data_IF_843708689860
#
_entry.id   IF_843708689860
#
_cell.length_a   1.000
_cell.length_b   1.000
_cell.length_c   1.000
_cell.angle_alpha   90.00
_cell.angle_beta   90.00
_cell.angle_gamma   90.00
#
_symmetry.space_group_name_H-M   'P 1'
#
loop_
_entity.id
_entity.type
_entity.pdbx_description
1 polymer ?
#
# COMPACT_ATOMS: atom_id res chain seq x y z
N UNK A 1 20.96 -0.76 0.21
CA UNK A 1 20.07 0.51 0.42
C UNK A 1 19.91 0.84 -1.45
N UNK A 2 18.82 0.43 -1.86
CA UNK A 2 18.74 1.30 -3.22
C UNK A 2 17.59 2.29 -2.95
N UNK A 3 17.20 3.09 -3.42
CA UNK A 3 16.51 4.02 -3.36
C UNK A 3 15.42 4.99 -4.73
N UNK A 4 14.44 4.72 -5.12
CA UNK A 4 14.00 4.87 -5.94
C UNK A 4 13.07 6.09 -5.96
N UNK A 5 13.10 7.38 -6.30
CA UNK A 5 12.48 8.68 -6.11
C UNK A 5 11.57 8.40 -7.10
N UNK A 6 10.46 7.83 -7.41
CA UNK A 6 9.14 7.38 -7.34
C UNK A 6 7.25 6.81 -6.75
N UNK A 7 6.63 6.78 -6.91
CA UNK A 7 5.02 5.86 -6.38
C UNK A 7 5.59 4.85 -7.08
N UNK A 8 5.09 3.47 -6.41
CA UNK A 8 4.21 2.12 -7.38
C UNK A 8 2.71 2.16 -7.42
N UNK A 9 2.60 1.92 -8.67
CA UNK A 9 1.14 1.71 -9.24
C UNK A 9 0.85 0.63 -10.16
N UNK A 10 -0.03 0.67 -10.86
CA UNK A 10 -0.56 -0.44 -11.86
C UNK A 10 -0.12 -0.29 -13.64
N UNK A 11 0.33 0.92 -13.28
CA UNK A 11 0.78 1.63 -14.90
C UNK A 11 1.81 2.66 -14.50
N UNK A 12 2.84 2.77 -15.89
CA UNK A 12 3.53 3.98 -15.74
C UNK A 12 3.02 5.32 -15.61
N UNK A 13 2.69 6.87 -14.82
CA UNK A 13 2.13 7.78 -15.10
C UNK A 13 3.24 8.67 -14.80
N UNK A 14 2.98 10.03 -15.54
CA UNK A 14 3.60 11.58 -14.88
C UNK A 14 3.10 12.12 -14.62
N UNK A 15 3.85 13.04 -13.37
CA UNK A 15 2.57 14.05 -12.91
C UNK A 15 1.58 13.71 -12.27
N UNK A 16 1.85 12.76 -11.69
CA UNK A 16 0.07 11.83 -11.00
C UNK A 16 0.24 12.80 -9.48
N UNK A 17 -0.77 13.08 -8.98
CA UNK A 17 -1.08 14.29 -7.73
C UNK A 17 -1.72 13.48 -6.55
N UNK A 18 -0.26 13.59 -5.45
CA UNK A 18 -0.57 12.96 -4.46
C UNK A 18 -0.91 14.34 -3.24
N UNK A 19 -1.83 13.84 -1.96
CA UNK A 19 -1.98 14.10 -1.04
C UNK A 19 -0.87 13.88 0.42
N UNK A 20 0.40 15.43 0.41
CA UNK A 20 1.23 15.15 1.14
C UNK A 20 0.77 15.53 2.28
N UNK A 21 0.99 14.92 3.54
CA UNK A 21 0.36 15.57 4.78
C UNK A 21 1.70 16.14 5.86
N UNK A 22 2.00 17.08 5.65
CA UNK A 22 3.79 17.40 6.16
C UNK A 22 3.94 16.94 7.75
N UNK A 23 2.69 16.98 8.87
CA UNK A 23 2.31 16.78 9.67
C UNK A 23 2.23 15.02 10.49
N UNK A 24 2.28 14.05 9.16
CA UNK A 24 1.91 12.92 8.83
C UNK A 24 2.39 12.25 7.58
N UNK A 25 3.74 12.84 7.68
CA UNK A 25 4.31 12.26 6.23
C UNK A 25 4.00 10.58 5.58
N UNK A 26 4.26 9.96 6.63
CA UNK A 26 3.57 8.71 6.32
C UNK A 26 1.92 8.07 5.95
N UNK A 27 1.03 8.60 6.47
CA UNK A 27 0.13 8.69 5.82
C UNK A 27 0.21 9.48 4.43
N UNK A 28 0.67 9.92 3.77
CA UNK A 28 0.81 10.74 2.62
C UNK A 28 0.25 9.98 1.29
N UNK A 29 -0.98 10.13 0.35
CA UNK A 29 -1.18 8.75 -0.21
C UNK A 29 -2.34 9.65 -1.66
N UNK A 30 -2.39 9.01 -2.63
CA UNK A 30 -3.04 9.21 -3.99
C UNK A 30 -4.48 9.10 -3.67
N UNK A 31 -4.88 8.34 -2.15
CA UNK A 31 -6.14 8.11 -2.10
C UNK A 31 -6.54 8.28 -1.03
N UNK A 32 -6.73 10.35 -0.91
CA UNK A 32 -6.79 10.79 0.52
C UNK A 32 -8.62 10.44 1.24
N UNK A 33 -9.48 9.60 0.22
CA UNK A 33 -10.39 9.60 0.80
C UNK A 33 -10.21 7.99 2.08
N UNK A 34 -9.57 7.40 1.78
CA UNK A 34 -8.75 6.41 2.61
C UNK A 34 -8.45 6.75 3.98
N UNK A 35 -8.35 8.39 4.71
CA UNK A 35 -8.39 8.76 5.48
C UNK A 35 -9.29 9.46 6.42
N UNK A 36 -10.23 9.82 6.04
CA UNK A 36 -11.63 9.75 6.43
C UNK A 36 -11.96 9.39 7.95
N UNK A 37 -11.99 8.30 7.86
CA UNK A 37 -12.20 7.55 8.58
C UNK A 37 -11.32 7.81 10.00
N UNK A 38 -9.74 7.86 9.69
CA UNK A 38 -8.74 7.30 10.64
C UNK A 38 -8.67 8.99 11.22
N UNK A 39 -9.02 10.47 10.71
CA UNK A 39 -9.01 11.44 10.94
C UNK A 39 -10.40 11.64 11.70
N UNK A 40 -11.45 11.06 11.69
CA UNK A 40 -12.48 10.96 12.82
C UNK A 40 -12.59 10.67 13.74
N UNK A 41 -11.88 9.25 13.95
CA UNK A 41 -11.72 8.61 15.35
C UNK A 41 -10.11 8.92 15.54
N UNK A 42 -9.85 9.97 15.25
CA UNK A 42 -8.58 10.76 16.16
C UNK A 42 -9.05 11.50 16.64
N UNK A 43 -10.22 12.59 15.97
CA UNK A 43 -10.65 13.83 16.22
C UNK A 43 -11.43 12.98 17.86
N UNK A 44 -11.88 11.95 17.88
CA UNK A 44 -12.65 11.79 18.99
C UNK A 44 -11.65 12.02 20.27
N UNK A 45 -10.40 11.96 20.14
CA UNK A 45 -9.21 11.59 21.42
C UNK A 45 -8.09 13.33 21.37
N UNK A 46 -8.31 14.15 20.03
CA UNK A 46 -7.73 14.99 19.82
C UNK A 46 -8.61 16.06 19.66
N UNK A 47 -8.36 17.32 20.03
CA UNK A 47 -9.10 18.46 19.38
C UNK A 47 -9.28 18.67 17.84
N UNK A 48 -10.35 19.19 16.89
CA UNK A 48 -10.53 18.86 15.95
C UNK A 48 -9.46 20.04 15.46
N UNK A 49 -9.42 20.89 15.84
CA UNK A 49 -8.42 21.90 14.69
C UNK A 49 -6.90 21.05 15.01
N UNK A 50 -6.40 20.45 15.91
CA UNK A 50 -5.31 19.46 15.69
C UNK A 50 -5.11 18.63 14.14
N UNK A 51 -6.50 18.13 14.55
CA UNK A 51 -6.66 16.81 13.56
C UNK A 51 -6.66 17.38 12.54
N UNK A 52 -7.41 18.87 12.02
CA UNK A 52 -7.08 19.28 10.85
C UNK A 52 -5.69 19.42 10.27
N UNK A 53 -4.57 20.16 11.29
CA UNK A 53 -3.50 20.22 10.99
C UNK A 53 -2.65 19.20 10.21
N UNK A 54 -3.27 18.32 11.09
CA UNK A 54 -2.34 16.88 10.92
C UNK A 54 -2.59 16.76 9.33
N UNK A 55 -3.82 16.52 9.21
CA UNK A 55 -4.40 16.37 7.73
C UNK A 55 -4.67 17.30 6.91
N UNK A 56 -3.52 18.37 7.06
CA UNK A 56 -3.77 19.62 5.83
C UNK A 56 -3.08 19.27 4.88
N UNK A 57 -3.38 18.45 3.71
CA UNK A 57 -2.80 18.17 2.55
C UNK A 57 -2.03 19.10 1.71
N UNK A 58 -0.97 19.05 0.94
CA UNK A 58 -0.17 19.85 0.61
C UNK A 58 -0.59 18.87 -0.79
N UNK A 59 -0.61 19.59 -2.48
CA UNK A 59 -0.80 19.24 -3.20
C UNK A 59 0.83 18.59 -3.83
N UNK A 60 0.91 17.29 -4.38
CA UNK A 60 2.81 17.29 -4.66
C UNK A 60 2.20 16.71 -5.98
N UNK A 61 3.28 16.42 -6.95
CA UNK A 61 3.43 15.74 -8.11
C UNK A 61 4.41 14.58 -7.94
N UNK A 62 4.56 13.85 -8.38
CA UNK A 62 5.57 12.62 -8.56
C UNK A 62 5.15 11.56 -9.97
N UNK A 63 5.87 10.77 -10.21
CA UNK A 63 6.17 9.42 -11.20
C UNK A 63 5.27 8.62 -10.51
N UNK A 64 4.84 7.99 -11.32
CA UNK A 64 4.11 6.26 -10.74
C UNK A 64 4.97 5.59 -11.94
N UNK A 65 5.34 4.49 -11.22
CA UNK A 65 6.16 3.58 -11.42
C UNK A 65 5.34 2.13 -11.82
N UNK A 66 5.30 1.03 -12.55
CA UNK A 66 5.38 -0.31 -12.00
C UNK A 66 5.91 -1.25 -11.46
N UNK A 67 5.74 -2.25 -10.28
CA UNK A 67 6.75 -2.67 -9.51
C UNK A 67 7.61 -3.12 -10.52
N UNK A 68 6.95 -4.29 -11.45
CA UNK A 68 8.05 -4.76 -12.49
C UNK A 68 9.25 -3.93 -13.30
N UNK A 69 9.49 -2.65 -13.32
CA UNK A 69 10.69 -2.15 -12.95
C UNK A 69 11.99 -2.70 -12.21
N UNK A 70 11.29 -3.15 -11.41
CA UNK A 70 12.43 -2.66 -10.00
C UNK A 70 12.47 -4.54 -9.15
N UNK A 71 11.73 -5.61 -10.11
CA UNK A 71 12.04 -6.91 -9.96
C UNK A 71 13.22 -7.32 -10.78
N UNK A 72 14.09 -8.01 -9.80
CA UNK A 72 15.53 -8.47 -10.50
C UNK A 72 15.17 -9.46 -11.35
N UNK A 73 16.40 -9.48 -12.58
CA UNK A 73 16.32 -11.07 -13.75
C UNK A 73 17.23 -11.95 -13.34
N UNK A 74 18.31 -11.57 -12.39
CA UNK A 74 19.17 -12.23 -12.37
C UNK A 74 19.40 -13.31 -10.90
N UNK A 75 18.31 -12.50 -9.97
CA UNK A 75 18.02 -13.50 -9.01
C UNK A 75 16.54 -13.53 -7.81
N UNK A 76 16.59 -14.48 -7.27
CA UNK A 76 15.21 -14.28 -6.59
C UNK A 76 14.96 -13.43 -5.50
N UNK A 77 13.72 -12.77 -4.77
CA UNK A 77 13.22 -12.19 -4.08
C UNK A 77 12.58 -13.37 -3.24
N UNK A 78 13.62 -13.13 -2.10
CA UNK A 78 13.24 -14.15 -0.95
C UNK A 78 11.86 -13.23 0.10
N UNK A 79 11.80 -12.21 0.11
CA UNK A 79 10.47 -11.63 0.45
C UNK A 79 10.78 -10.09 0.17
N UNK A 80 9.16 -9.77 -0.33
CA UNK A 80 8.66 -8.67 -0.48
C UNK A 80 7.53 -7.99 0.22
N UNK A 81 8.03 -6.98 0.37
CA UNK A 81 7.34 -6.24 1.53
C UNK A 81 6.52 -5.15 0.97
N UNK A 82 4.97 -5.09 0.74
CA UNK A 82 4.37 -3.79 0.38
C UNK A 82 3.58 -3.01 1.46
N UNK A 83 3.86 -1.69 1.95
CA UNK A 83 3.39 -1.32 2.59
C UNK A 83 2.91 0.75 2.37
N UNK A 84 1.82 -0.01 1.28
CA UNK A 84 1.74 1.39 0.51
C UNK A 84 0.48 2.27 1.09
N UNK A 85 0.25 3.53 0.74
CA UNK A 85 -1.17 4.20 1.71
C UNK A 85 -2.32 3.77 0.44
N UNK A 86 -3.06 2.58 0.42
CA UNK A 86 -4.38 2.44 0.11
C UNK A 86 -3.85 2.24 -1.87
N UNK A 87 -2.81 2.16 -2.22
CA UNK A 87 -3.01 1.30 -3.82
C UNK A 87 -2.22 0.31 -3.61
N UNK A 88 -2.25 -0.92 -2.69
CA UNK A 88 -1.69 -1.87 -2.78
C UNK A 88 -2.32 -2.95 -3.78
N UNK A 89 -3.16 -3.10 -3.88
CA UNK A 89 -3.54 -3.70 -5.07
C UNK A 89 -2.60 -3.08 -6.57
N UNK A 90 -2.89 -1.81 -6.65
CA UNK A 90 -2.52 -1.30 -8.33
C UNK A 90 -1.17 -1.70 -8.12
N UNK A 91 -0.21 -1.84 -6.83
CA UNK A 91 1.06 -2.06 -7.02
C UNK A 91 1.40 -3.55 -7.56
N UNK A 92 0.86 -4.68 -6.74
CA UNK A 92 0.39 -6.08 -7.38
C UNK A 92 0.71 -6.17 -8.91
N UNK A 93 -0.79 -5.13 -9.16
CA UNK A 93 -0.90 -5.72 -10.75
C UNK A 93 0.19 -4.85 -11.93
N UNK A 94 0.50 -4.12 -11.01
CA UNK A 94 2.07 -3.30 -11.90
C UNK A 94 3.60 -4.58 -11.45
N UNK A 95 3.30 -5.71 -11.38
CA UNK A 95 4.09 -6.89 -11.47
C UNK A 95 3.93 -7.71 -13.01
N UNK A 96 4.86 -8.08 -13.22
CA UNK A 96 4.73 -8.91 -14.78
C UNK A 96 4.36 -10.62 -14.43
N UNK A 97 3.63 -11.57 -14.78
CA UNK A 97 3.35 -12.47 -14.94
C UNK A 97 4.19 -13.27 -14.62
N UNK A 98 5.62 -13.18 -16.07
CA UNK A 98 6.62 -13.84 -15.73
C UNK A 98 7.25 -14.06 -14.58
N UNK A 99 7.41 -12.72 -13.67
CA UNK A 99 8.28 -12.13 -12.41
C UNK A 99 7.72 -12.58 -11.15
N UNK A 100 6.57 -13.30 -11.26
CA UNK A 100 5.33 -13.74 -9.67
C UNK A 100 6.19 -15.15 -9.37
N UNK A 101 6.78 -15.98 -10.30
CA UNK A 101 7.58 -17.44 -9.75
C UNK A 101 9.14 -16.77 -9.07
N UNK A 102 9.74 -15.18 -9.16
CA UNK A 102 11.31 -15.25 -8.65
C UNK A 102 10.45 -14.70 -7.16
N UNK A 103 9.16 -14.22 -7.11
CA UNK A 103 8.82 -13.60 -5.66
C UNK A 103 8.17 -15.55 -4.25
N UNK A 104 9.38 -15.50 -3.86
CA UNK A 104 9.23 -16.63 -2.80
C UNK A 104 7.90 -16.23 -1.96
N UNK A 105 8.26 -15.32 -1.23
CA UNK A 105 7.70 -14.63 -0.17
C UNK A 105 6.77 -13.12 -0.36
N UNK A 106 5.69 -12.95 0.28
CA UNK A 106 5.05 -11.36 0.10
C UNK A 106 4.50 -11.04 1.50
N UNK A 107 4.93 -9.99 2.16
CA UNK A 107 4.13 -9.24 3.02
C UNK A 107 3.45 -8.23 2.11
N UNK A 108 2.09 -7.82 2.55
CA UNK A 108 1.03 -7.08 2.31
C UNK A 108 0.37 -5.91 3.59
N UNK A 109 0.45 -5.28 3.92
CA UNK A 109 -0.43 -3.93 5.36
C UNK A 109 -1.20 -3.67 3.98
N UNK A 110 -2.80 -3.70 4.23
CA UNK A 110 -3.73 -3.01 3.41
C UNK A 110 -4.54 -2.94 4.60
N UNK A 111 -5.47 -1.66 4.73
CA UNK A 111 -6.93 -1.44 5.05
C UNK A 111 -7.88 -2.10 4.26
N UNK A 112 -8.80 -2.81 4.91
CA UNK A 112 -9.65 -3.20 4.01
C UNK A 112 -11.21 -1.73 3.83
N UNK A 113 -10.98 -1.37 2.81
CA UNK A 113 -11.89 -0.52 2.49
C UNK A 113 -12.48 -0.90 1.24
N UNK A 114 -13.75 -0.53 0.83
CA UNK A 114 -14.58 -1.37 -0.61
C UNK A 114 -14.25 -2.57 -1.03
N UNK A 115 -13.53 -3.40 -0.14
CA UNK A 115 -13.24 -4.72 -0.98
C UNK A 115 -11.57 -5.32 -0.97
N UNK A 116 -11.00 -4.43 -0.54
CA UNK A 116 -9.53 -4.15 -0.92
C UNK A 116 -8.93 -5.19 -0.63
N UNK A 117 -9.13 -5.75 0.93
CA UNK A 117 -8.74 -7.23 1.35
C UNK A 117 -8.54 -8.46 -0.05
N UNK A 118 -10.25 -8.08 -0.42
CA UNK A 118 -10.19 -9.48 -1.00
C UNK A 118 -9.78 -9.86 -2.25
N UNK A 119 -9.48 -7.94 -2.87
CA UNK A 119 -8.90 -7.35 -4.42
C UNK A 119 -7.48 -8.16 -3.94
N UNK A 120 -6.60 -7.98 -3.15
CA UNK A 120 -5.04 -8.07 -2.58
C UNK A 120 -5.18 -9.49 -2.50
N UNK A 121 -6.08 -10.18 -1.66
CA UNK A 121 -6.05 -11.97 -1.26
C UNK A 121 -5.89 -12.55 -2.99
N UNK A 122 -6.92 -12.50 -3.82
CA UNK A 122 -7.55 -12.49 -5.31
C UNK A 122 -6.00 -12.54 -5.79
N UNK A 123 -5.68 -11.21 -6.19
CA UNK A 123 -4.39 -11.25 -6.91
C UNK A 123 -3.11 -12.20 -6.67
N UNK A 124 -3.21 -11.95 -5.08
CA UNK A 124 -1.45 -13.52 -4.83
C UNK A 124 -2.10 -14.56 -4.87
N UNK A 125 -3.28 -15.04 -5.13
CA UNK A 125 -4.03 -16.42 -5.30
C UNK A 125 -3.38 -16.69 -6.23
N UNK A 126 -4.07 -15.57 -7.33
CA UNK A 126 -3.82 -15.80 -8.92
C UNK A 126 -2.41 -15.85 -9.38
N UNK A 127 -1.41 -15.26 -8.80
CA UNK A 127 0.16 -15.15 -8.57
C UNK A 127 0.65 -16.56 -8.40
N UNK A 128 -0.18 -17.68 -7.90
CA UNK A 128 0.35 -18.83 -7.27
C UNK A 128 0.75 -19.21 -5.24
N UNK A 129 0.07 -17.91 -4.75
CA UNK A 129 1.07 -17.92 -3.53
C UNK A 129 -0.13 -18.74 -2.77
N UNK A 130 0.05 -19.54 -1.67
CA UNK A 130 -0.80 -19.18 -0.75
C UNK A 130 -0.78 -18.22 0.33
N UNK A 131 -1.82 -17.95 0.38
CA UNK A 131 -2.31 -16.72 0.86
C UNK A 131 -2.91 -17.00 2.68
N UNK A 132 -2.56 -16.07 3.18
CA UNK A 132 -3.01 -16.11 4.48
C UNK A 132 -2.99 -14.73 5.16
N UNK A 133 -4.19 -14.55 5.55
CA UNK A 133 -4.34 -12.57 6.05
C UNK A 133 -5.07 -12.56 7.74
N UNK A 134 -4.36 -11.39 8.24
CA UNK A 134 -4.66 -11.98 9.50
C UNK A 134 -5.19 -10.18 10.05
N UNK A 135 -5.44 -9.74 11.04
CA UNK A 135 -5.56 -8.08 11.66
C UNK A 135 -4.42 -7.87 11.94
N UNK A 136 -3.92 -6.68 11.47
CA UNK A 136 -3.19 -6.27 11.53
C UNK A 136 -2.20 -6.48 13.39
N UNK A 137 -1.33 -6.31 14.37
CA UNK A 137 -1.55 -6.07 15.36
C UNK A 137 -1.36 -4.83 15.98
N UNK A 138 -1.42 -4.52 17.08
CA UNK A 138 -1.82 -3.49 17.55
C UNK A 138 -2.35 -2.08 16.77
N UNK A 139 -3.44 -2.67 16.30
CA UNK A 139 -4.04 -1.81 15.63
C UNK A 139 -5.83 -1.92 16.41
N UNK A 140 -6.81 -1.24 16.44
CA UNK A 140 -7.85 -1.20 16.75
C UNK A 140 -8.59 -1.57 15.90
N UNK A 141 -9.69 -2.49 15.86
CA UNK A 141 -10.66 -3.37 15.41
C UNK A 141 -11.68 -2.33 14.12
N UNK A 142 -11.92 -1.57 14.74
CA UNK A 142 -12.62 -0.58 13.82
C UNK A 142 -11.49 0.14 12.09
N UNK A 143 -9.89 0.22 12.48
CA UNK A 143 -9.48 0.50 11.56
C UNK A 143 -9.17 -0.38 10.40
N UNK A 144 -9.73 -1.34 10.51
CA UNK A 144 -9.55 -3.02 9.35
C UNK A 144 -8.48 -2.99 8.69
N UNK A 145 -7.76 -2.97 9.44
CA UNK A 145 -5.64 -2.59 8.63
C UNK A 145 -5.81 -4.58 9.03
N UNK A 146 -4.85 -5.16 7.72
CA UNK A 146 -4.65 -6.79 8.04
C UNK A 146 -3.35 -6.83 7.41
N UNK A 147 -2.28 -7.71 7.92
CA UNK A 147 -1.41 -8.40 6.96
C UNK A 147 -1.42 -9.67 6.65
N UNK A 148 -1.78 -9.47 5.24
CA UNK A 148 -1.85 -10.32 4.41
C UNK A 148 -0.34 -11.05 3.74
N UNK A 149 -0.41 -12.51 4.16
CA UNK A 149 0.90 -13.30 4.36
C UNK A 149 0.78 -13.96 2.62
N UNK A 150 2.01 -13.86 1.94
CA UNK A 150 1.58 -14.77 0.74
C UNK A 150 3.15 -15.66 0.36
N UNK A 151 3.18 -16.90 0.13
CA UNK A 151 3.44 -17.65 0.40
C UNK A 151 4.01 -19.04 -0.55
N UNK A 152 5.05 -18.83 -1.50
CA UNK A 152 4.90 -19.77 -2.63
C UNK A 152 5.78 -21.18 -2.59
N UNK A 153 5.11 -22.42 -2.22
CA UNK A 153 5.70 -23.92 -1.88
C UNK A 153 7.36 -23.97 -2.97
#
# INVERSE_FOLDING_TARGET
MTLHECALGRQAESAVLFSFYPLLPANSTRHPEIKELPKEQMAEKVDRKTVEQFYHAQPVSASVERLAAFVPDDRDVDLLKIDVEGAEADVLLGVDDEQWPRIRRIVVEVVDLNERLATVCEVLRGAGFDVDARRAPMTEEENRYYMVHGVRR
#
